data_IF_999612114489
#
_entry.id   IF_999612114489
#
_cell.length_a   1.000
_cell.length_b   1.000
_cell.length_c   1.000
_cell.angle_alpha   90.00
_cell.angle_beta   90.00
_cell.angle_gamma   90.00
#
_symmetry.space_group_name_H-M   'P 1'
#
loop_
_entity.id
_entity.type
_entity.pdbx_description
1 polymer ?
#
# COMPACT_ATOMS: atom_id res chain seq x y z
N UNK A 1 -52.34 -16.93 -31.10
CA UNK A 1 -52.43 -16.25 -32.52
C UNK A 1 -51.41 -15.13 -33.25
N UNK A 2 -51.10 -15.72 -34.17
CA UNK A 2 -49.74 -14.93 -34.37
C UNK A 2 -50.44 -14.97 -36.22
N UNK A 3 -50.05 -13.29 -36.23
CA UNK A 3 -50.06 -13.20 -37.82
C UNK A 3 -48.25 -13.38 -38.48
N UNK A 4 -48.11 -13.64 -39.30
CA UNK A 4 -46.54 -13.79 -40.31
C UNK A 4 -46.72 -12.33 -40.96
N UNK A 5 -45.43 -12.44 -41.25
CA UNK A 5 -44.29 -11.13 -41.72
C UNK A 5 -44.88 -10.70 -43.31
N UNK A 6 -44.89 -9.55 -43.31
CA UNK A 6 -44.83 -9.17 -44.85
C UNK A 6 -43.67 -7.92 -45.10
N UNK A 7 -43.01 -7.97 -46.14
CA UNK A 7 -41.29 -7.37 -46.31
C UNK A 7 -42.08 -6.03 -47.02
N UNK A 8 -42.15 -5.03 -46.64
CA UNK A 8 -41.53 -3.92 -47.96
C UNK A 8 -40.05 -3.39 -48.38
N UNK A 9 -39.60 -3.47 -49.53
CA UNK A 9 -39.17 -3.03 -50.63
C UNK A 9 -38.63 -2.15 -49.97
N UNK A 10 -37.35 -1.54 -50.27
CA UNK A 10 -36.39 -0.32 -50.73
C UNK A 10 -36.62 0.03 -52.05
N UNK A 11 -36.60 1.54 -52.42
CA UNK A 11 -36.15 2.06 -53.21
C UNK A 11 -36.29 4.27 -52.75
N UNK A 12 -35.60 4.55 -53.48
CA UNK A 12 -34.22 4.48 -53.79
C UNK A 12 -33.89 6.51 -53.55
N UNK A 13 -32.74 6.63 -53.63
CA UNK A 13 -32.20 7.98 -54.41
C UNK A 13 -32.34 9.49 -53.53
N UNK A 14 -31.73 9.92 -52.70
CA UNK A 14 -31.09 11.16 -52.99
C UNK A 14 -29.62 11.52 -52.17
N UNK A 15 -28.78 11.79 -52.72
CA UNK A 15 -27.82 12.21 -51.95
C UNK A 15 -27.49 13.72 -51.77
N UNK A 16 -27.57 13.71 -50.22
CA UNK A 16 -27.26 14.59 -49.32
C UNK A 16 -26.31 15.12 -48.72
N UNK A 17 -24.85 15.83 -49.12
CA UNK A 17 -24.23 15.71 -48.30
C UNK A 17 -23.83 16.05 -46.71
N UNK A 18 -23.74 15.56 -46.14
CA UNK A 18 -23.81 16.11 -44.21
C UNK A 18 -22.26 16.65 -44.48
N UNK A 19 -22.96 18.27 -44.58
CA UNK A 19 -21.51 19.16 -44.14
C UNK A 19 -21.55 19.05 -42.69
N UNK A 20 -20.47 18.33 -42.34
CA UNK A 20 -19.92 18.65 -40.83
C UNK A 20 -19.73 20.04 -40.57
N UNK A 21 -20.26 21.35 -40.16
CA UNK A 21 -20.48 22.43 -39.54
C UNK A 21 -18.73 22.30 -38.44
N UNK A 22 -17.91 21.98 -39.16
CA UNK A 22 -16.97 22.72 -38.42
C UNK A 22 -16.67 24.02 -37.02
N UNK A 23 -17.31 25.08 -37.86
CA UNK A 23 -17.84 26.45 -37.18
C UNK A 23 -18.81 25.81 -35.83
N UNK A 24 -19.72 24.97 -35.89
CA UNK A 24 -19.96 24.81 -34.38
C UNK A 24 -19.40 24.31 -33.72
N UNK A 25 -18.48 23.27 -33.63
CA UNK A 25 -17.40 22.76 -33.09
C UNK A 25 -16.54 23.68 -32.35
N UNK A 26 -15.90 24.75 -33.61
CA UNK A 26 -15.01 25.80 -33.19
C UNK A 26 -15.13 26.69 -31.73
N UNK A 27 -16.47 26.95 -32.43
CA UNK A 27 -17.39 27.80 -31.26
C UNK A 27 -17.73 27.26 -29.87
N UNK A 28 -18.29 25.73 -29.95
CA UNK A 28 -18.60 25.50 -28.36
C UNK A 28 -17.37 24.89 -27.64
N UNK A 29 -16.44 24.40 -28.45
CA UNK A 29 -15.61 23.46 -27.70
C UNK A 29 -13.94 24.53 -27.39
N UNK A 30 -13.82 25.52 -26.24
CA UNK A 30 -12.90 26.43 -25.77
C UNK A 30 -11.91 24.56 -25.61
N UNK A 31 -10.24 25.08 -26.27
CA UNK A 31 -9.44 24.44 -25.94
C UNK A 31 -9.62 24.26 -24.35
N UNK A 32 -8.97 22.87 -23.85
CA UNK A 32 -8.88 22.72 -22.39
C UNK A 32 -7.75 23.11 -21.77
N UNK A 33 -6.82 23.83 -22.34
CA UNK A 33 -5.81 24.96 -21.78
C UNK A 33 -6.27 25.90 -20.95
N UNK A 34 -7.37 26.55 -21.51
CA UNK A 34 -8.01 27.97 -21.22
C UNK A 34 -9.13 27.55 -19.93
N UNK A 35 -8.65 26.35 -19.33
CA UNK A 35 -9.63 26.20 -17.90
C UNK A 35 -8.37 27.08 -17.09
N UNK A 36 -8.88 27.75 -15.85
CA UNK A 36 -8.14 28.09 -15.09
C UNK A 36 -7.60 26.98 -14.24
N UNK A 37 -6.30 26.87 -14.73
CA UNK A 37 -5.06 26.13 -13.57
C UNK A 37 -5.98 26.08 -11.62
N UNK A 38 -6.00 25.14 -11.68
CA UNK A 38 -6.36 25.30 -9.95
C UNK A 38 -5.58 25.76 -9.10
N UNK A 39 -6.00 26.95 -8.23
CA UNK A 39 -4.99 27.33 -7.29
C UNK A 39 -4.46 26.36 -6.57
N UNK A 40 -2.88 26.77 -6.59
CA UNK A 40 -2.02 25.78 -5.69
C UNK A 40 -2.65 25.86 -4.21
N UNK A 41 -3.27 24.72 -4.13
CA UNK A 41 -3.68 24.04 -2.77
C UNK A 41 -3.04 24.63 -1.67
N UNK A 42 -3.67 25.67 -1.00
CA UNK A 42 -2.98 25.85 0.34
C UNK A 42 -2.99 24.86 1.63
N UNK A 43 -3.43 23.65 1.00
CA UNK A 43 -3.63 22.27 2.10
C UNK A 43 -2.25 21.70 1.18
N UNK A 44 -1.26 22.54 1.28
CA UNK A 44 0.47 21.54 1.59
C UNK A 44 0.28 20.91 2.55
N UNK A 45 -0.95 19.79 3.27
CA UNK A 45 -0.24 18.65 4.11
C UNK A 45 1.18 18.27 3.79
N UNK A 46 2.14 18.38 4.28
CA UNK A 46 3.24 18.28 3.61
C UNK A 46 3.97 16.60 4.17
N UNK A 47 2.73 15.86 3.80
CA UNK A 47 2.62 14.35 4.02
C UNK A 47 2.51 13.11 2.80
N UNK A 48 2.34 14.34 1.61
CA UNK A 48 2.14 13.49 0.74
C UNK A 48 3.38 13.60 -0.22
N UNK A 49 4.57 14.04 -0.03
CA UNK A 49 5.71 14.37 -0.52
C UNK A 49 6.83 13.15 0.43
N UNK A 50 6.44 12.90 1.95
CA UNK A 50 6.97 11.71 2.07
C UNK A 50 6.91 10.55 1.52
N UNK A 51 6.24 10.47 0.52
CA UNK A 51 5.86 9.34 0.18
C UNK A 51 7.21 8.51 -1.23
N UNK A 52 8.49 9.80 -0.89
CA UNK A 52 10.04 9.21 -2.45
C UNK A 52 10.09 7.84 -1.04
N UNK A 53 10.31 6.28 -1.75
CA UNK A 53 10.76 5.36 -1.27
C UNK A 53 12.31 5.29 -0.41
N UNK A 54 13.03 6.45 -0.93
CA UNK A 54 14.02 7.21 0.17
C UNK A 54 13.77 7.64 1.49
N UNK A 55 12.59 7.84 2.03
CA UNK A 55 12.57 7.84 3.45
C UNK A 55 12.37 7.31 4.32
N UNK A 56 12.94 6.15 4.28
CA UNK A 56 12.72 5.04 5.12
C UNK A 56 14.03 4.59 5.32
N UNK A 57 15.08 4.37 4.35
CA UNK A 57 16.53 3.94 4.25
C UNK A 57 17.16 5.16 5.27
N UNK A 58 17.82 5.25 5.89
CA UNK A 58 18.53 5.69 6.74
C UNK A 58 19.78 6.26 5.70
N UNK A 59 20.11 7.46 5.60
CA UNK A 59 21.14 8.16 4.43
C UNK A 59 22.52 7.98 4.79
N UNK A 60 23.13 6.32 4.59
CA UNK A 60 24.29 5.64 4.12
C UNK A 60 24.08 3.86 4.73
N UNK A 61 22.93 3.72 4.73
CA UNK A 61 22.36 2.24 4.66
C UNK A 61 22.91 1.34 3.45
N UNK A 62 23.97 0.67 3.76
CA UNK A 62 24.42 -0.33 2.73
C UNK A 62 23.51 -1.66 2.83
N UNK A 63 23.06 -1.52 1.69
CA UNK A 63 22.16 -2.56 0.99
C UNK A 63 22.54 -3.75 0.50
N UNK A 64 22.74 -4.80 1.29
CA UNK A 64 23.52 -6.54 0.77
C UNK A 64 22.32 -6.94 0.11
N UNK A 65 23.47 -6.66 -1.29
CA UNK A 65 23.01 -7.07 -2.67
C UNK A 65 22.52 -8.64 -3.10
N UNK A 66 22.99 -9.41 -1.95
CA UNK A 66 22.43 -11.25 -2.03
C UNK A 66 21.08 -10.60 -1.25
N UNK A 67 20.60 -9.98 -0.41
CA UNK A 67 19.47 -9.72 -0.02
C UNK A 67 17.91 -9.24 -1.13
N UNK A 68 18.39 -8.90 -1.81
CA UNK A 68 17.36 -8.20 -2.78
C UNK A 68 16.81 -9.18 -3.92
N UNK A 69 17.04 -10.13 -3.94
CA UNK A 69 16.14 -11.33 -4.46
C UNK A 69 14.86 -11.79 -3.58
N UNK A 70 15.26 -12.16 -2.45
CA UNK A 70 14.43 -12.28 -1.01
C UNK A 70 13.17 -10.98 -0.83
N UNK A 71 13.98 -9.97 -0.80
CA UNK A 71 13.29 -8.89 -0.48
C UNK A 71 11.94 -8.68 -1.26
N UNK A 72 12.62 -8.54 -2.86
CA UNK A 72 11.42 -8.55 -3.75
C UNK A 72 10.20 -9.59 -3.49
N UNK A 73 10.89 -11.01 -3.27
CA UNK A 73 9.97 -11.85 -3.55
C UNK A 73 9.02 -11.96 -1.85
N UNK A 74 9.58 -11.42 -1.07
CA UNK A 74 8.75 -11.03 0.01
C UNK A 74 7.72 -9.95 -0.10
N UNK A 75 8.01 -8.81 -0.73
CA UNK A 75 7.12 -8.03 -1.12
C UNK A 75 5.95 -8.33 -2.11
N UNK A 76 6.51 -9.39 -3.06
CA UNK A 76 5.76 -9.52 -3.94
C UNK A 76 4.10 -10.38 -3.10
N UNK A 77 4.98 -11.22 -2.10
CA UNK A 77 3.43 -11.98 -1.18
C UNK A 77 2.65 -11.15 0.15
N UNK A 78 2.58 -9.71 0.08
CA UNK A 78 2.53 -8.69 0.62
C UNK A 78 0.66 -8.79 -0.42
N UNK A 79 -0.15 -9.43 0.66
CA UNK A 79 -1.52 -9.49 -0.23
C UNK A 79 -1.99 -7.56 -0.35
N UNK A 80 -2.37 -7.23 -1.41
CA UNK A 80 -2.62 -6.20 -2.13
C UNK A 80 -3.56 -5.41 -1.46
N UNK A 81 -4.40 -6.37 -1.01
CA UNK A 81 -5.82 -5.72 -0.12
C UNK A 81 -5.89 -5.28 1.21
N UNK A 82 -4.40 -5.14 1.50
CA UNK A 82 -4.30 -4.72 3.21
C UNK A 82 -4.29 -3.43 3.30
N UNK A 83 -3.56 -2.28 2.41
CA UNK A 83 -3.34 -0.74 2.74
C UNK A 83 -3.69 -0.46 1.06
N UNK A 84 -3.40 0.43 0.88
CA UNK A 84 -4.23 1.62 -0.38
C UNK A 84 -2.38 1.96 -0.80
N UNK A 85 -1.48 1.81 0.23
CA UNK A 85 -0.24 2.40 0.35
C UNK A 85 0.59 0.96 -0.66
N UNK A 86 1.02 1.53 -1.47
CA UNK A 86 1.90 0.75 -2.08
C UNK A 86 2.93 0.00 -1.30
N UNK A 87 3.00 -1.54 -1.42
CA UNK A 87 4.72 -2.19 -0.84
C UNK A 87 5.71 -1.15 -1.59
N UNK A 88 6.80 -1.59 -0.34
CA UNK A 88 8.23 -1.02 -1.22
C UNK A 88 9.33 -2.26 -0.58
N UNK A 89 9.92 -2.67 -1.72
CA UNK A 89 11.35 -3.60 -1.72
C UNK A 89 12.33 -2.90 -1.16
N UNK A 90 12.19 -1.60 -1.26
CA UNK A 90 13.99 -1.17 -0.77
C UNK A 90 13.40 -1.24 1.11
N UNK A 91 12.26 -1.00 1.59
CA UNK A 91 12.05 -0.86 2.80
C UNK A 91 11.90 -2.43 3.33
N UNK A 92 11.64 -3.56 2.75
CA UNK A 92 12.12 -4.69 2.71
C UNK A 92 13.46 -4.96 2.97
N UNK A 93 14.06 -4.73 2.13
CA UNK A 93 15.18 -4.76 1.64
C UNK A 93 16.34 -4.22 3.22
N UNK A 94 15.98 -3.47 3.44
CA UNK A 94 16.57 -2.30 4.54
C UNK A 94 16.19 -3.32 5.64
N UNK A 95 14.83 -3.51 5.69
CA UNK A 95 14.51 -4.86 7.14
C UNK A 95 15.48 -6.05 7.33
N UNK A 96 15.16 -6.87 6.13
CA UNK A 96 16.01 -7.66 5.91
C UNK A 96 17.63 -7.42 6.24
N UNK A 97 18.62 -6.58 5.73
CA UNK A 97 19.47 -6.11 6.20
C UNK A 97 20.20 -5.75 7.37
N UNK A 98 18.92 -5.20 8.09
CA UNK A 98 19.20 -4.90 10.26
C UNK A 98 18.85 -6.51 10.50
N UNK A 99 18.12 -6.99 10.27
CA UNK A 99 17.59 -8.71 10.95
C UNK A 99 18.61 -9.18 10.67
N UNK A 100 19.84 -9.26 9.40
CA UNK A 100 21.18 -10.23 9.23
C UNK A 100 20.58 -11.80 9.94
N UNK A 101 19.35 -12.24 9.13
CA UNK A 101 18.57 -13.33 9.48
C UNK A 101 19.70 -14.61 8.87
N UNK A 102 19.92 -15.79 8.44
CA UNK A 102 20.01 -16.61 7.73
C UNK A 102 18.64 -16.63 7.17
N UNK A 103 19.63 -16.84 5.42
CA UNK A 103 18.58 -17.33 4.82
C UNK A 103 17.20 -18.33 4.56
N UNK A 104 17.27 -19.41 5.43
CA UNK A 104 16.67 -20.58 6.04
C UNK A 104 15.07 -20.23 6.34
N UNK A 105 15.72 -18.71 7.47
CA UNK A 105 15.24 -18.47 8.61
C UNK A 105 13.61 -17.00 7.94
N UNK A 106 14.54 -16.66 6.87
CA UNK A 106 13.87 -15.66 5.88
C UNK A 106 13.16 -16.48 5.22
N UNK A 107 13.44 -17.74 3.97
CA UNK A 107 12.69 -19.09 3.32
C UNK A 107 11.46 -19.28 4.61
N UNK A 108 11.39 -19.55 5.74
CA UNK A 108 10.24 -19.59 6.50
C UNK A 108 9.40 -18.34 6.39
N UNK A 109 9.89 -17.43 6.35
CA UNK A 109 9.15 -16.38 6.58
C UNK A 109 8.44 -15.86 5.12
N UNK A 110 9.16 -16.34 4.05
CA UNK A 110 8.25 -17.08 2.72
C UNK A 110 7.42 -17.61 2.95
N UNK A 111 7.33 -18.64 3.22
CA UNK A 111 6.48 -20.21 3.46
C UNK A 111 4.99 -19.57 4.80
N UNK A 112 5.39 -18.97 5.67
CA UNK A 112 4.74 -18.21 6.47
C UNK A 112 3.69 -17.30 5.91
N UNK A 113 4.09 -16.00 4.85
CA UNK A 113 3.14 -15.47 3.91
C UNK A 113 2.59 -15.93 2.57
N UNK A 114 3.04 -17.36 2.33
CA UNK A 114 2.71 -17.78 1.07
C UNK A 114 1.45 -18.54 1.62
N UNK A 115 1.42 -19.07 2.99
CA UNK A 115 0.47 -19.62 3.50
C UNK A 115 -0.78 -19.17 4.38
N UNK A 116 -1.08 -17.54 3.87
CA UNK A 116 -2.13 -16.99 4.11
C UNK A 116 -2.97 -16.72 3.50
N UNK A 117 -4.43 -17.22 3.93
CA UNK A 117 -5.86 -16.96 3.09
C UNK A 117 -6.15 -16.03 2.41
N UNK A 118 -6.92 -16.12 1.46
CA UNK A 118 -7.38 -14.66 1.07
C UNK A 118 -8.35 -13.54 2.06
N UNK A 119 -8.66 -13.79 3.38
CA UNK A 119 -9.31 -13.66 4.38
C UNK A 119 -8.30 -12.69 5.34
N UNK A 120 -7.28 -13.11 4.96
CA UNK A 120 -6.53 -12.16 6.12
C UNK A 120 -6.44 -10.81 5.66
N UNK A 121 -5.77 -10.32 4.59
CA UNK A 121 -6.10 -8.69 4.59
C UNK A 121 -7.30 -7.95 5.16
N UNK A 122 -8.37 -8.53 4.95
CA UNK A 122 -9.82 -8.00 5.71
C UNK A 122 -9.41 -7.96 6.80
N UNK A 123 -9.10 -8.90 7.60
CA UNK A 123 -9.07 -9.49 8.96
C UNK A 123 -8.15 -8.31 9.50
N UNK A 124 -7.05 -8.22 9.14
CA UNK A 124 -5.94 -7.38 9.45
C UNK A 124 -6.44 -5.91 9.66
N UNK A 125 -6.85 -5.25 8.43
CA UNK A 125 -7.03 -4.15 8.05
C UNK A 125 -8.53 -3.85 9.01
N UNK A 126 -8.80 -4.39 9.42
CA UNK A 126 -9.96 -4.51 10.47
C UNK A 126 -9.67 -3.95 12.01
N UNK A 127 -8.54 -4.68 12.29
CA UNK A 127 -8.32 -5.14 13.32
C UNK A 127 -7.12 -4.25 13.67
N UNK A 128 -6.37 -3.96 12.92
CA UNK A 128 -4.44 -3.22 13.23
C UNK A 128 -4.94 -2.29 13.62
N UNK A 129 -3.89 -1.65 14.91
CA UNK A 129 -4.75 -0.27 15.63
C UNK A 129 -3.97 0.46 15.14
N UNK A 130 -4.76 2.18 15.01
CA UNK A 130 -4.02 3.41 14.27
C UNK A 130 -3.79 3.93 15.40
N UNK A 131 -2.30 4.60 15.71
CA UNK A 131 -2.01 5.37 16.10
C UNK A 131 -2.94 6.76 16.32
N UNK A 132 -3.40 7.04 17.28
CA UNK A 132 -4.10 8.89 17.97
C UNK A 132 -3.09 9.12 18.26
N UNK A 133 -2.85 10.35 17.18
CA UNK A 133 -1.99 11.33 17.51
C UNK A 133 -2.38 12.83 18.06
N UNK A 134 -2.21 13.26 18.82
CA UNK A 134 -2.70 14.04 19.84
C UNK A 134 -1.87 15.52 19.33
N UNK A 135 -1.98 15.83 18.72
CA UNK A 135 -1.45 17.14 17.59
C UNK A 135 -1.55 18.23 19.16
N UNK A 136 0.06 18.85 19.21
CA UNK A 136 -0.20 19.76 20.17
C UNK A 136 -0.21 21.25 19.33
N UNK A 137 -1.75 21.18 20.10
CA UNK A 137 -2.80 22.44 19.21
C UNK A 137 -1.62 23.87 19.95
N UNK A 138 -1.28 24.71 18.80
CA UNK A 138 -1.12 26.32 19.07
C UNK A 138 -1.74 27.07 20.48
N UNK A 139 -1.34 27.14 21.44
CA UNK A 139 -2.09 28.11 22.42
C UNK A 139 -3.57 27.97 22.43
N UNK A 140 -4.82 27.65 22.11
CA UNK A 140 -5.96 27.63 21.92
C UNK A 140 -6.47 26.61 23.16
N UNK A 141 -6.98 26.86 24.32
CA UNK A 141 -7.32 25.99 25.41
C UNK A 141 -9.51 25.56 24.66
N UNK A 142 -9.63 24.37 24.32
CA UNK A 142 -10.89 23.77 24.15
C UNK A 142 -10.95 22.89 23.14
N UNK A 143 -10.14 22.46 22.24
CA UNK A 143 -10.36 21.46 21.21
C UNK A 143 -8.84 20.46 20.83
N UNK A 144 -8.46 20.05 21.68
CA UNK A 144 -7.15 18.76 20.90
C UNK A 144 -7.92 17.80 19.95
N UNK A 145 -7.88 18.27 18.56
CA UNK A 145 -8.36 17.70 17.63
C UNK A 145 -7.35 16.65 17.03
N UNK A 146 -7.74 15.18 17.95
CA UNK A 146 -7.11 14.13 17.96
C UNK A 146 -7.69 13.71 16.36
N UNK A 147 -5.91 13.48 15.66
CA UNK A 147 -6.18 13.27 14.21
C UNK A 147 -5.87 11.28 14.58
N UNK A 148 -6.78 10.58 13.92
CA UNK A 148 -6.54 9.33 14.05
C UNK A 148 -5.91 9.01 12.74
N UNK A 149 -4.74 8.40 12.90
CA UNK A 149 -3.97 7.75 11.63
C UNK A 149 -5.24 6.96 11.00
N UNK A 150 -4.94 6.76 9.50
CA UNK A 150 -5.97 6.07 8.28
C UNK A 150 -5.30 5.01 8.31
N UNK A 151 -6.21 3.69 7.98
CA UNK A 151 -5.63 2.77 7.92
C UNK A 151 -4.80 2.07 6.80
N UNK A 152 -4.78 3.24 5.51
CA UNK A 152 -3.47 3.65 4.54
C UNK A 152 -2.31 4.22 4.84
N UNK A 153 -2.35 4.76 6.08
CA UNK A 153 -1.01 5.25 6.74
C UNK A 153 -0.08 4.02 7.02
N UNK A 154 -0.77 3.32 7.44
CA UNK A 154 0.30 1.92 7.70
C UNK A 154 0.98 1.78 6.61
N UNK A 155 2.27 1.44 6.54
CA UNK A 155 3.11 0.80 5.43
C UNK A 155 2.65 -0.62 5.94
N UNK A 156 2.39 -1.65 4.83
CA UNK A 156 1.77 -3.46 4.98
C UNK A 156 3.01 -3.75 5.36
N UNK A 157 4.42 -3.38 4.92
CA UNK A 157 5.85 -4.29 5.18
C UNK A 157 5.74 -4.75 6.92
N UNK A 158 4.78 -4.08 7.45
CA UNK A 158 4.50 -4.92 8.68
C UNK A 158 3.96 -6.13 9.07
N UNK A 159 3.57 -6.76 8.03
CA UNK A 159 3.29 -7.87 7.38
C UNK A 159 4.69 -8.89 7.93
N UNK A 160 5.57 -8.26 6.01
CA UNK A 160 6.72 -9.45 6.27
C UNK A 160 7.20 -9.10 7.52
N UNK A 161 7.90 -7.98 8.45
CA UNK A 161 8.16 -7.85 9.65
C UNK A 161 7.90 -8.47 10.72
N UNK A 162 6.11 -8.81 10.98
CA UNK A 162 5.81 -9.81 11.92
C UNK A 162 6.04 -10.86 11.47
N UNK A 163 6.20 -11.36 10.13
CA UNK A 163 6.40 -12.87 9.98
C UNK A 163 8.05 -13.19 10.23
N UNK A 164 9.09 -12.60 9.83
CA UNK A 164 9.92 -12.53 10.23
C UNK A 164 10.51 -12.55 11.91
N UNK A 165 9.54 -12.04 12.07
CA UNK A 165 9.61 -11.71 14.02
C UNK A 165 9.11 -13.74 14.26
N UNK A 166 8.21 -13.95 13.61
CA UNK A 166 7.33 -15.04 14.13
C UNK A 166 8.97 -16.76 13.54
N UNK A 167 9.50 -16.34 12.33
CA UNK A 167 10.35 -17.18 12.05
C UNK A 167 11.46 -17.33 12.94
N UNK A 168 11.82 -16.57 13.15
CA UNK A 168 12.95 -16.05 14.65
C UNK A 168 12.44 -16.63 15.90
N UNK A 169 11.64 -16.52 16.14
CA UNK A 169 10.85 -17.00 17.74
C UNK A 169 10.10 -18.50 17.53
N UNK A 170 10.33 -19.37 16.06
CA UNK A 170 10.10 -20.46 16.03
C UNK A 170 11.33 -21.06 15.92
N UNK A 171 12.44 -21.19 15.55
CA UNK A 171 13.68 -21.25 15.36
C UNK A 171 14.38 -20.86 16.27
N UNK A 172 14.24 -19.82 17.33
CA UNK A 172 15.48 -19.42 17.96
C UNK A 172 14.34 -19.30 19.35
N UNK A 173 14.91 -19.77 20.60
CA UNK A 173 13.73 -19.57 21.95
C UNK A 173 14.70 -18.34 22.62
N UNK A 174 15.54 -17.20 21.79
CA UNK A 174 15.94 -16.68 22.22
C UNK A 174 14.48 -15.07 22.19
N UNK A 175 13.83 -15.02 23.46
CA UNK A 175 13.12 -13.98 23.26
C UNK A 175 13.92 -12.42 23.61
N UNK A 176 13.75 -11.66 22.41
CA UNK A 176 13.32 -10.18 21.62
C UNK A 176 12.45 -9.69 22.38
N UNK A 177 11.67 -8.75 22.72
CA UNK A 177 10.72 -8.22 23.11
C UNK A 177 10.51 -7.29 21.92
N UNK A 178 9.33 -6.96 21.61
CA UNK A 178 8.22 -6.68 20.77
C UNK A 178 9.18 -5.15 20.28
N UNK A 179 9.32 -4.14 21.77
CA UNK A 179 10.11 -3.16 21.89
C UNK A 179 11.97 -2.91 20.72
N UNK A 180 12.17 -3.77 20.82
CA UNK A 180 14.02 -3.86 20.29
C UNK A 180 13.58 -4.23 18.65
N UNK A 181 12.64 -5.50 18.76
CA UNK A 181 12.07 -5.11 17.06
C UNK A 181 11.78 -4.33 16.33
N UNK A 182 11.06 -3.47 16.86
CA UNK A 182 10.16 -2.06 16.30
C UNK A 182 11.69 -0.97 16.37
N UNK A 183 12.76 -1.02 17.21
CA UNK A 183 13.86 0.03 17.16
C UNK A 183 14.70 -0.59 15.94
N UNK A 184 15.21 -1.87 16.34
CA UNK A 184 16.25 -2.25 15.87
C UNK A 184 16.16 -2.43 13.75
N UNK A 185 14.37 -3.91 13.82
CA UNK A 185 14.11 -4.05 12.21
C UNK A 185 13.05 -3.20 11.50
N UNK A 186 12.13 -2.14 12.46
CA UNK A 186 11.67 -1.48 12.33
C UNK A 186 11.94 0.46 12.07
N UNK A 187 12.95 0.55 12.95
CA UNK A 187 13.44 2.08 12.84
C UNK A 187 12.13 3.08 13.72
N UNK A 188 11.11 1.85 14.34
CA UNK A 188 10.08 2.93 15.10
C UNK A 188 9.23 3.26 14.18
N UNK A 189 9.08 2.57 12.78
CA UNK A 189 8.39 3.05 11.83
C UNK A 189 6.89 2.46 12.05
N UNK A 190 6.62 1.26 13.18
CA UNK A 190 5.45 0.76 13.45
C UNK A 190 5.44 0.42 15.01
N UNK A 191 4.16 1.08 15.83
CA UNK A 191 4.45 0.84 16.85
C UNK A 191 3.80 -0.44 17.35
N UNK A 192 4.60 -0.94 19.05
CA UNK A 192 4.72 -2.59 19.72
C UNK A 192 3.22 -2.66 19.37
N UNK A 193 2.37 -2.09 19.85
CA UNK A 193 0.68 -2.29 19.35
C UNK A 193 0.61 -3.41 17.60
N UNK A 194 0.99 -2.45 16.71
CA UNK A 194 0.83 -2.77 15.20
C UNK A 194 2.18 -4.28 15.31
N UNK A 195 2.91 -3.95 15.68
CA UNK A 195 3.62 -5.73 15.63
C UNK A 195 3.16 -6.37 16.45
N UNK A 196 3.23 -6.22 17.31
CA UNK A 196 1.75 -7.46 18.13
C UNK A 196 0.72 -8.27 17.49
N UNK A 197 -0.22 -7.30 17.49
CA UNK A 197 -1.78 -7.52 16.37
C UNK A 197 -1.27 -8.65 15.18
N UNK A 198 -0.24 -7.72 14.12
CA UNK A 198 0.30 -8.36 13.08
C UNK A 198 0.53 -9.89 13.10
N UNK A 199 1.45 -10.46 14.15
CA UNK A 199 1.91 -11.51 14.69
C UNK A 199 1.13 -12.04 15.16
N UNK A 200 0.10 -11.84 15.95
CA UNK A 200 -1.55 -12.63 16.51
C UNK A 200 -2.38 -12.96 14.83
N UNK A 201 -2.57 -11.70 14.36
CA UNK A 201 -3.48 -11.92 12.86
C UNK A 201 -2.95 -13.22 11.97
N UNK A 202 -1.22 -12.97 11.79
CA UNK A 202 -0.39 -14.17 11.04
C UNK A 202 -0.99 -15.97 11.65
N UNK A 203 -0.70 -15.66 12.97
CA UNK A 203 -0.71 -17.53 13.70
C UNK A 203 -2.43 -17.25 13.93
N UNK A 204 -2.99 -16.86 14.08
CA UNK A 204 -4.83 -17.27 13.67
C UNK A 204 -5.00 -16.74 12.31
N UNK A 205 -4.89 -16.62 11.55
CA UNK A 205 -4.79 -17.25 10.56
C UNK A 205 -4.31 -18.70 10.19
N UNK A 206 -3.15 -18.82 9.93
CA UNK A 206 -2.25 -20.29 9.99
C UNK A 206 -2.85 -21.18 10.92
N UNK A 207 -4.03 -21.19 12.29
CA UNK A 207 -4.67 -21.77 13.14
C UNK A 207 -3.29 -22.42 13.79
N UNK A 208 -2.12 -21.35 13.98
CA UNK A 208 -1.01 -21.83 14.85
C UNK A 208 -0.04 -22.86 14.39
N UNK A 209 -0.21 -23.08 13.21
CA UNK A 209 0.89 -24.44 12.71
C UNK A 209 1.98 -23.67 11.62
N UNK A 210 2.64 -23.47 12.61
CA UNK A 210 3.66 -23.12 11.73
C UNK A 210 4.95 -24.49 11.46
N UNK A 211 4.64 -25.64 12.25
CA UNK A 211 5.45 -26.58 11.97
C UNK A 211 5.56 -27.29 10.83
N UNK A 212 4.42 -27.36 10.11
CA UNK A 212 4.33 -28.33 8.61
C UNK A 212 5.14 -26.89 7.37
N UNK A 213 5.68 -25.83 8.00
CA UNK A 213 5.72 -25.16 7.26
C UNK A 213 7.61 -25.00 7.03
N UNK A 214 8.22 -25.30 8.24
CA UNK A 214 9.47 -25.86 8.50
C UNK A 214 9.76 -27.44 8.03
N UNK A 215 9.27 -28.01 6.64
CA UNK A 215 9.49 -29.14 6.24
C UNK A 215 10.64 -28.58 5.28
N UNK A 216 11.70 -29.35 5.25
CA UNK A 216 13.01 -28.94 4.29
C UNK A 216 12.76 -29.27 2.50
N UNK A 217 11.73 -29.51 2.63
CA UNK A 217 11.42 -30.12 0.77
C UNK A 217 10.48 -28.47 0.33
N UNK A 218 9.74 -27.67 1.51
CA UNK A 218 8.86 -26.66 1.15
C UNK A 218 10.06 -25.13 1.54
N UNK A 219 11.22 -25.62 2.25
CA UNK A 219 11.68 -24.06 2.31
C UNK A 219 12.73 -24.18 1.43
N UNK A 220 13.30 -25.66 0.83
CA UNK A 220 14.53 -25.56 -0.71
C UNK A 220 13.30 -24.66 -1.48
N UNK A 221 12.35 -25.13 -1.61
CA UNK A 221 11.45 -24.67 -2.45
C UNK A 221 11.43 -22.61 -2.39
N UNK A 222 11.64 -22.44 -1.39
CA UNK A 222 11.56 -21.19 -1.27
C UNK A 222 12.36 -20.18 -1.59
N UNK A 223 14.26 -20.39 -1.06
CA UNK A 223 14.70 -20.30 -1.62
C UNK A 223 15.51 -20.16 -2.91
N UNK A 224 15.27 -21.41 -3.44
CA UNK A 224 14.90 -21.12 -4.95
C UNK A 224 13.93 -20.20 -5.71
N UNK A 225 12.91 -19.95 -5.28
CA UNK A 225 11.94 -18.89 -5.52
C UNK A 225 11.93 -17.78 -5.15
N UNK A 226 13.13 -17.31 -3.94
CA UNK A 226 13.94 -15.78 -3.27
C UNK A 226 14.92 -15.79 -4.27
N UNK A 227 15.83 -16.62 -5.08
CA UNK A 227 16.71 -16.72 -6.02
C UNK A 227 16.02 -16.25 -7.49
N UNK A 228 14.99 -16.81 -7.68
CA UNK A 228 14.50 -16.26 -8.61
C UNK A 228 13.81 -14.73 -9.24
N UNK A 229 13.72 -14.64 -8.12
CA UNK A 229 12.88 -13.51 -7.69
C UNK A 229 14.01 -12.08 -7.87
N UNK A 230 15.50 -12.42 -7.67
CA UNK A 230 16.91 -11.65 -7.77
C UNK A 230 17.02 -11.42 -9.01
N UNK A 231 16.88 -12.81 -9.75
CA UNK A 231 17.30 -12.67 -11.51
C UNK A 231 16.69 -11.78 -12.11
N UNK A 232 15.44 -11.67 -12.32
CA UNK A 232 14.38 -11.41 -13.15
C UNK A 232 14.43 -9.38 -12.42
N UNK A 233 15.07 -9.31 -11.65
CA UNK A 233 15.39 -7.51 -11.40
C UNK A 233 16.29 -7.05 -11.78
N UNK A 234 17.34 -8.00 -12.02
CA UNK A 234 18.80 -7.27 -13.18
C UNK A 234 18.57 -6.75 -14.49
N UNK A 235 18.11 -5.80 -14.45
CA UNK A 235 17.98 -5.48 -15.76
C UNK A 235 19.07 -5.51 -16.85
N UNK A 236 19.00 -6.87 -17.79
CA UNK A 236 20.11 -6.98 -19.02
C UNK A 236 20.09 -5.53 -19.73
N UNK A 237 20.88 -4.64 -19.11
CA UNK A 237 21.56 -3.71 -19.79
C UNK A 237 23.19 -3.52 -20.26
N UNK A 238 23.74 -5.27 -19.91
CA UNK A 238 24.68 -5.16 -20.93
C UNK A 238 24.67 -6.77 -21.53
N UNK A 239 24.11 -7.22 -22.30
CA UNK A 239 24.14 -8.54 -23.23
C UNK A 239 24.31 -7.87 -24.87
N UNK A 240 24.94 -7.33 -24.89
CA UNK A 240 25.38 -6.80 -26.39
C UNK A 240 26.62 -6.68 -26.34
N UNK A 241 27.47 -7.36 -26.22
CA UNK A 241 28.28 -7.68 -26.86
C UNK A 241 28.46 -8.50 -27.88
N UNK A 242 27.32 -8.68 -28.64
CA UNK A 242 27.03 -9.07 -29.95
C UNK A 242 28.50 -8.86 -30.90
N UNK A 243 28.87 -9.64 -30.88
CA UNK A 243 30.39 -10.24 -32.14
C UNK A 243 29.97 -10.61 -33.25
N UNK A 244 29.98 -9.22 -33.66
CA UNK A 244 29.58 -9.26 -35.38
C UNK A 244 30.29 -9.51 -36.29
N UNK A 245 31.56 -9.87 -35.60
CA UNK A 245 32.52 -10.88 -36.82
C UNK A 245 32.66 -11.75 -37.85
N UNK A 246 31.30 -12.59 -38.37
CA UNK A 246 31.45 -13.81 -39.08
C UNK A 246 29.73 -13.31 -39.30
N UNK A 247 30.12 -13.25 -40.77
CA UNK A 247 28.81 -13.48 -41.81
C UNK A 247 29.38 -12.88 -42.93
N UNK A 248 30.31 -13.23 -43.38
CA UNK A 248 30.40 -12.97 -45.42
C UNK A 248 29.82 -13.92 -45.59
N UNK A 249 28.24 -14.14 -46.36
CA UNK A 249 27.80 -14.12 -47.35
C UNK A 249 26.40 -14.11 -48.01
N UNK A 250 26.03 -13.05 -49.09
CA UNK A 250 25.29 -13.72 -50.45
C UNK A 250 23.76 -13.36 -49.24
N UNK A 251 23.34 -12.53 -49.77
CA UNK A 251 21.44 -12.72 -50.86
C UNK A 251 20.99 -11.25 -50.64
N UNK A 252 21.63 -10.39 -51.82
CA UNK A 252 20.29 -9.83 -52.46
C UNK A 252 19.77 -8.34 -52.33
N UNK A 253 20.76 -7.52 -53.18
CA UNK A 253 20.54 -6.17 -53.83
C UNK A 253 19.04 -5.71 -53.30
N UNK A 254 18.97 -4.66 -53.34
CA UNK A 254 18.00 -3.25 -53.23
C UNK A 254 18.93 -1.79 -52.99
N UNK A 255 19.54 -1.24 -53.63
CA UNK A 255 20.54 -0.19 -54.22
C UNK A 255 19.14 1.28 -54.37
N UNK A 256 18.95 2.02 -53.58
CA UNK A 256 18.45 3.32 -53.59
C UNK A 256 19.36 4.34 -52.40
N UNK A 257 19.90 5.20 -53.71
CA UNK A 257 21.12 6.24 -52.77
C UNK A 257 20.28 7.45 -52.30
N UNK A 258 20.95 8.02 -51.28
CA UNK A 258 20.59 9.65 -51.02
C UNK A 258 19.55 10.61 -50.67
N UNK A 259 19.74 11.18 -49.42
CA UNK A 259 18.86 12.24 -48.55
C UNK A 259 19.02 11.89 -47.29
N UNK A 260 19.99 13.20 -47.20
CA UNK A 260 20.39 13.09 -45.57
C UNK A 260 19.22 14.22 -44.46
N UNK A 261 19.33 13.90 -44.01
CA UNK A 261 18.42 15.26 -43.15
C UNK A 261 19.14 15.53 -41.94
N UNK A 262 19.30 16.74 -41.84
CA UNK A 262 19.91 17.08 -40.41
C UNK A 262 18.72 17.04 -38.96
N UNK A 263 19.07 16.78 -37.80
CA UNK A 263 17.84 17.37 -37.19
C UNK A 263 18.48 18.44 -36.61
N UNK A 264 16.79 19.34 -36.86
CA UNK A 264 16.95 21.09 -36.24
C UNK A 264 16.79 21.03 -35.08
N UNK A 265 17.35 22.40 -34.79
CA UNK A 265 17.42 23.11 -33.24
C UNK A 265 16.18 23.84 -33.09
N UNK A 266 15.84 23.55 -32.06
CA UNK A 266 14.19 24.09 -31.52
C UNK A 266 14.76 24.95 -30.63
N UNK A 267 13.95 26.40 -30.80
CA UNK A 267 14.42 27.60 -30.25
C UNK A 267 13.76 27.47 -29.14
N UNK A 268 13.85 27.49 -27.84
CA UNK A 268 12.95 28.04 -26.62
C UNK A 268 12.94 30.03 -26.69
N UNK A 269 11.67 30.17 -26.90
CA UNK A 269 11.22 31.04 -26.61
C UNK A 269 10.52 31.72 -25.05
N UNK A 270 11.41 32.69 -24.60
CA UNK A 270 11.30 33.00 -23.25
C UNK A 270 10.34 34.40 -23.48
N UNK A 271 9.22 34.01 -22.94
CA UNK A 271 8.07 35.13 -22.76
C UNK A 271 8.23 35.99 -21.35
N UNK A 272 8.92 37.22 -21.29
CA UNK A 272 9.18 38.37 -20.74
C UNK A 272 7.82 38.77 -19.78
N UNK A 273 7.69 38.76 -18.39
CA UNK A 273 6.38 39.48 -17.77
C UNK A 273 6.37 41.08 -18.00
N UNK A 274 5.83 41.56 -17.87
CA UNK A 274 5.13 42.64 -17.26
C UNK A 274 3.42 43.16 -17.48
N UNK A 275 3.11 43.48 -16.00
CA UNK A 275 1.74 44.25 -15.89
C UNK A 275 0.65 44.51 -16.82
N UNK A 276 -0.50 44.35 -16.42
CA UNK A 276 -1.09 46.02 -15.85
C UNK A 276 -2.47 45.45 -15.28
N UNK A 277 -2.68 45.83 -13.97
CA UNK A 277 -4.38 46.36 -13.25
C UNK A 277 -4.73 47.22 -14.47
N UNK A 278 -6.16 47.49 -14.43
CA UNK A 278 -6.82 47.06 -13.44
C UNK A 278 -8.78 46.49 -13.86
N UNK A 279 -9.89 46.58 -13.39
CA UNK A 279 -10.89 47.13 -13.29
C UNK A 279 -12.10 46.82 -12.52
N UNK A 280 -12.85 47.27 -11.64
CA UNK A 280 -13.92 46.96 -10.98
C UNK A 280 -14.76 46.21 -11.02
N UNK A 281 -15.47 45.76 -9.67
CA UNK A 281 -16.78 45.26 -9.36
C UNK A 281 -18.15 45.48 -10.25
N UNK A 282 -19.00 44.67 -10.23
CA UNK A 282 -20.18 45.13 -9.81
C UNK A 282 -21.05 44.10 -8.58
N UNK A 283 -21.49 43.72 -7.36
CA UNK A 283 -22.21 43.07 -7.06
C UNK A 283 -23.66 42.45 -7.27
N UNK A 284 -24.27 41.50 -7.34
CA UNK A 284 -25.42 41.03 -7.23
C UNK A 284 -25.62 40.03 -6.35
N UNK A 285 -26.11 40.97 -5.32
CA UNK A 285 -26.99 40.04 -4.30
C UNK A 285 -28.01 39.13 -4.61
N UNK A 286 -28.46 37.66 -4.24
CA UNK A 286 -29.42 37.08 -4.18
C UNK A 286 -29.69 36.17 -3.04
N UNK A 287 -29.88 36.74 -2.16
CA UNK A 287 -30.48 35.92 -1.02
C UNK A 287 -32.24 34.86 -1.55
N UNK A 288 -31.71 33.39 -1.50
CA UNK A 288 -33.13 32.67 -1.36
C UNK A 288 -33.06 31.54 -0.84
N UNK A 289 -33.03 31.38 1.04
CA UNK A 289 -33.53 30.44 1.41
C UNK A 289 -33.34 29.06 1.70
N UNK A 290 -32.30 28.58 1.98
CA UNK A 290 -32.43 27.07 2.83
C UNK A 290 -33.13 26.93 4.16
N UNK A 291 -34.19 26.28 3.96
CA UNK A 291 -34.76 26.06 4.99
C UNK A 291 -34.62 25.65 6.03
N UNK A 292 -34.78 25.23 7.31
CA UNK A 292 -34.10 24.38 8.26
C UNK A 292 -35.06 22.97 8.45
N UNK A 293 -34.07 21.74 8.60
CA UNK A 293 -34.24 20.45 8.17
C UNK A 293 -33.66 20.15 9.85
N UNK A 294 -34.10 20.25 10.75
CA UNK A 294 -33.60 19.93 12.19
C UNK A 294 -34.91 18.93 12.56
N UNK A 295 -34.51 18.48 12.83
CA UNK A 295 -36.08 17.53 13.51
C UNK A 295 -36.25 15.59 13.46
N UNK A 296 -35.53 15.21 12.63
CA UNK A 296 -35.91 14.07 12.11
C UNK A 296 -34.61 12.81 12.48
N UNK A 297 -34.05 12.90 12.86
CA UNK A 297 -32.82 11.93 13.64
C UNK A 297 -32.45 11.48 15.07
N UNK A 298 -33.52 12.29 15.89
CA UNK A 298 -33.29 11.86 17.24
C UNK A 298 -34.50 10.74 18.00
N UNK A 299 -35.22 10.06 16.91
CA UNK A 299 -35.71 8.92 17.73
C UNK A 299 -35.22 7.65 17.59
N UNK A 300 -34.52 7.03 16.89
CA UNK A 300 -33.56 6.08 16.19
C UNK A 300 -32.98 4.98 17.54
N UNK A 301 -32.72 5.96 18.94
CA UNK A 301 -32.32 5.36 20.17
C UNK A 301 -33.31 5.39 21.53
N UNK A 302 -34.00 5.82 21.44
CA UNK A 302 -34.88 5.65 22.93
C UNK A 302 -35.33 4.25 22.94
N UNK A 303 -34.58 3.43 23.52
CA UNK A 303 -34.70 1.97 23.88
C UNK A 303 -35.76 2.20 25.11
N UNK A 304 -36.88 1.53 25.39
CA UNK A 304 -37.80 1.85 26.82
C UNK A 304 -37.40 0.72 27.55
N UNK A 305 -36.34 1.42 28.96
CA UNK A 305 -36.32 0.47 30.18
C UNK A 305 -37.58 0.12 30.97
N UNK A 306 -37.20 -1.23 30.73
CA UNK A 306 -38.32 -2.75 31.05
C UNK A 306 -37.47 -3.58 31.79
N UNK A 307 -37.78 -3.29 33.22
CA UNK A 307 -37.10 -4.37 34.01
C UNK A 307 -37.21 -5.86 33.86
N UNK A 308 -35.94 -6.87 33.68
CA UNK A 308 -35.73 -7.96 34.78
C UNK A 308 -34.05 -8.66 34.87
N UNK A 309 -34.35 -9.55 35.92
CA UNK A 309 -32.63 -9.11 36.73
C UNK A 309 -32.04 -10.84 36.38
N UNK A 310 -31.03 -10.57 35.57
CA UNK A 310 -30.58 -12.49 35.88
C UNK A 310 -28.84 -11.85 35.53
N UNK A 311 -27.87 -12.11 36.00
CA UNK A 311 -26.38 -11.91 35.77
C UNK A 311 -26.11 -11.22 37.22
N UNK A 312 -26.09 -11.48 38.36
CA UNK A 312 -25.09 -10.71 39.43
C UNK A 312 -24.14 -11.40 39.45
N UNK A 313 -22.68 -10.31 38.89
CA UNK A 313 -21.45 -11.15 38.90
C UNK A 313 -20.92 -11.00 40.56
N UNK A 314 -19.99 -12.14 40.82
CA UNK A 314 -19.39 -11.95 41.98
C UNK A 314 -18.51 -10.60 42.13
N UNK A 315 -18.80 -9.84 43.83
CA UNK A 315 -17.99 -9.23 43.58
C UNK A 315 -16.46 -9.32 44.24
N UNK A 316 -15.53 -9.10 44.13
CA UNK A 316 -14.05 -9.43 43.77
C UNK A 316 -13.33 -9.15 44.83
N UNK A 317 -13.90 -9.25 46.45
CA UNK A 317 -13.32 -7.79 47.09
C UNK A 317 -13.08 -8.66 48.25
N UNK A 318 -12.80 -9.84 48.29
CA UNK A 318 -12.00 -10.78 49.49
C UNK A 318 -11.24 -12.37 48.82
N UNK A 319 -10.09 -11.87 48.73
CA UNK A 319 -8.85 -12.78 48.02
C UNK A 319 -8.35 -12.93 49.62
N UNK A 320 -8.78 -14.55 50.08
CA UNK A 320 -8.62 -15.38 51.07
C UNK A 320 -7.01 -15.70 50.83
N UNK A 321 -5.54 -15.00 51.51
CA UNK A 321 -4.39 -15.74 51.29
C UNK A 321 -4.58 -17.43 51.55
N UNK A 322 -4.43 -18.55 50.30
CA UNK A 322 -3.77 -19.42 50.51
C UNK A 322 -2.27 -19.48 49.76
N UNK A 323 -1.59 -20.14 50.68
CA UNK A 323 -0.55 -20.72 49.99
C UNK A 323 -0.23 -21.52 49.03
N UNK A 324 0.33 -21.19 47.82
CA UNK A 324 0.97 -22.04 47.27
C UNK A 324 1.87 -23.39 47.56
N UNK A 325 1.34 -24.15 46.97
CA UNK A 325 2.20 -25.61 47.01
C UNK A 325 3.98 -25.47 47.05
N UNK A 326 4.24 -26.13 48.07
CA UNK A 326 5.95 -25.73 48.21
C UNK A 326 6.42 -27.28 47.19
N UNK A 327 7.02 -26.76 46.20
CA UNK A 327 7.70 -27.91 45.88
C UNK A 327 8.34 -29.23 46.05
N UNK A 328 8.44 -29.58 46.20
CA UNK A 328 8.78 -31.51 46.63
C UNK A 328 10.08 -31.63 45.76
N UNK A 329 10.94 -31.74 46.22
CA UNK A 329 12.38 -32.34 45.09
C UNK A 329 12.26 -34.41 45.53
N UNK A 330 12.61 -34.35 44.19
CA UNK A 330 12.22 -36.20 43.86
C UNK A 330 13.92 -36.44 44.70
N UNK A 331 13.15 -37.40 46.01
CA UNK A 331 14.51 -38.54 45.99
C UNK A 331 14.78 -39.54 45.17
N UNK A 332 15.93 -39.42 45.16
CA UNK A 332 16.89 -40.02 44.37
C UNK A 332 17.00 -41.41 45.29
N UNK A 333 16.28 -42.94 44.84
CA UNK A 333 16.19 -43.92 45.39
C UNK A 333 17.82 -44.96 44.79
N UNK A 334 18.43 -45.24 45.63
CA UNK A 334 19.93 -46.27 45.07
C UNK A 334 19.21 -47.65 45.03
#
# INVERSE_FOLDING_TARGET
MTPPMASRSRSSSSSSSSSFDESYFTKTYVPLSSLPTPPPSSHSNTSSRQQSPNAFSSPGEILDPELLGPAIHLTNLIPSSTSLTTSSVPLVHAILTRADLPLETIALAVCILDSLNSRFALQWRKGCPLTSQTLPGSFSPIDARISEQHIDSIHPEVIVLGALILAVKFLDDEQQRTSEYAIEWGKDIWTCPQINFTQRSILENLGYRLLPLWEESIILEALEDMERAGQQYTPEIYSDSEDWDDADTCFGSFDLSLGGVDPGKGKAVTGLGNQITPVETPGVENVRGAKDVDGDTKSAFLIPAAEKPYLQLPDRTLVREEPFPVFVKPAFGN
#
